data_IF_466110129052
#
_entry.id   IF_466110129052
#
_cell.length_a   1.000
_cell.length_b   1.000
_cell.length_c   1.000
_cell.angle_alpha   90.00
_cell.angle_beta   90.00
_cell.angle_gamma   90.00
#
_symmetry.space_group_name_H-M   'P 1'
#
loop_
_entity.id
_entity.type
_entity.pdbx_description
1 polymer ?
#
# COMPACT_ATOMS: atom_id res chain seq x y z
N UNK A 1 15.94 1.72 -18.97
CA UNK A 1 15.21 1.46 -20.53
C UNK A 1 14.03 0.28 -19.78
N UNK A 2 14.46 -0.43 -18.21
CA UNK A 2 13.70 -1.33 -17.73
C UNK A 2 12.19 -0.63 -17.59
N UNK A 3 11.70 0.21 -17.20
CA UNK A 3 10.76 1.10 -17.31
C UNK A 3 9.80 1.19 -18.32
N UNK A 4 10.61 1.76 -19.19
CA UNK A 4 9.84 1.63 -20.71
C UNK A 4 9.26 0.40 -21.32
N UNK A 5 10.51 -0.79 -21.04
CA UNK A 5 10.09 -2.32 -21.14
C UNK A 5 9.11 -2.78 -20.16
N UNK A 6 8.78 -2.44 -19.44
CA UNK A 6 7.65 -2.77 -18.41
C UNK A 6 6.47 -2.66 -19.11
N UNK A 7 6.39 -0.84 -19.30
CA UNK A 7 5.33 -0.49 -20.01
C UNK A 7 4.77 -0.94 -21.01
N UNK A 8 5.19 -1.52 -21.68
CA UNK A 8 4.98 -2.14 -23.33
C UNK A 8 4.53 -3.58 -23.26
N UNK A 9 4.65 -4.01 -21.85
CA UNK A 9 4.45 -5.52 -21.49
C UNK A 9 5.49 -6.41 -21.06
N UNK A 10 6.61 -6.18 -21.50
CA UNK A 10 7.98 -6.97 -20.77
C UNK A 10 7.41 -7.85 -19.65
N UNK A 11 8.21 -8.71 -19.57
CA UNK A 11 8.32 -9.41 -18.20
C UNK A 11 9.92 -8.77 -17.84
N UNK A 12 9.72 -8.08 -16.56
CA UNK A 12 11.09 -7.71 -15.83
C UNK A 12 11.91 -9.01 -14.92
N UNK A 13 13.38 -8.92 -15.37
CA UNK A 13 14.24 -10.09 -14.82
C UNK A 13 14.05 -9.17 -13.15
N UNK A 14 14.64 -9.87 -12.13
CA UNK A 14 14.72 -9.62 -10.81
C UNK A 14 16.09 -8.42 -10.91
N UNK A 15 16.95 -8.37 -11.67
CA UNK A 15 17.53 -7.42 -11.95
C UNK A 15 17.74 -6.04 -12.37
N UNK A 16 16.39 -5.99 -13.18
CA UNK A 16 16.05 -4.61 -14.02
C UNK A 16 15.20 -4.39 -12.41
N UNK A 17 14.24 -5.19 -11.88
CA UNK A 17 13.58 -4.61 -10.85
C UNK A 17 14.26 -3.94 -9.37
N UNK A 18 15.54 -4.51 -9.40
CA UNK A 18 15.85 -3.97 -8.60
C UNK A 18 17.02 -2.45 -9.19
N UNK A 19 16.82 -2.19 -10.26
CA UNK A 19 17.28 -0.93 -10.50
C UNK A 19 16.32 0.34 -11.32
N UNK A 20 14.74 -0.03 -10.64
CA UNK A 20 13.65 0.31 -10.44
C UNK A 20 13.89 1.39 -9.28
N UNK A 21 13.35 2.28 -9.29
CA UNK A 21 13.47 3.01 -7.90
C UNK A 21 11.82 3.12 -7.51
N UNK A 22 11.42 3.55 -6.75
CA UNK A 22 9.97 3.48 -6.05
C UNK A 22 8.73 3.87 -6.80
N UNK A 23 9.19 5.06 -7.10
CA UNK A 23 8.16 5.82 -8.56
C UNK A 23 7.91 4.50 -9.61
N UNK A 24 8.87 4.03 -10.09
CA UNK A 24 8.66 3.11 -11.49
C UNK A 24 7.70 2.46 -11.02
N UNK A 25 8.61 1.73 -9.80
CA UNK A 25 8.15 0.50 -9.05
C UNK A 25 6.09 0.76 -8.83
N UNK A 26 6.07 2.09 -8.49
CA UNK A 26 4.30 2.26 -7.83
C UNK A 26 3.77 2.68 -9.09
N UNK A 27 4.24 2.99 -9.68
CA UNK A 27 3.57 3.49 -11.48
C UNK A 27 3.05 1.76 -12.05
N UNK A 28 4.01 1.06 -12.51
CA UNK A 28 3.68 0.20 -12.74
C UNK A 28 3.29 -1.75 -12.32
N UNK A 29 3.17 -1.04 -10.85
CA UNK A 29 2.13 -1.76 -9.81
C UNK A 29 0.62 -1.03 -9.71
N UNK A 30 0.33 0.25 -9.91
CA UNK A 30 -0.29 0.97 -10.37
C UNK A 30 -1.29 0.55 -11.30
N UNK A 31 -0.61 0.52 -12.04
CA UNK A 31 -1.19 0.42 -13.48
C UNK A 31 -1.62 -1.59 -13.75
N UNK A 32 -1.49 -2.32 -13.08
CA UNK A 32 -1.22 -4.03 -13.37
C UNK A 32 -0.25 -4.54 -13.63
N UNK A 33 0.57 -3.95 -14.27
CA UNK A 33 1.59 -4.12 -15.08
C UNK A 33 2.68 -5.55 -14.21
N UNK A 34 2.99 -5.42 -12.92
CA UNK A 34 3.50 -5.92 -11.99
C UNK A 34 3.38 -5.88 -10.67
N UNK A 35 2.97 -7.40 -10.18
CA UNK A 35 3.04 -7.29 -8.64
C UNK A 35 4.01 -7.26 -7.83
N UNK A 36 3.77 -6.76 -6.49
CA UNK A 36 4.44 -6.18 -5.65
C UNK A 36 5.54 -7.61 -5.09
N UNK A 37 6.41 -7.46 -4.73
CA UNK A 37 7.51 -8.65 -3.92
C UNK A 37 7.28 -7.78 -2.28
N UNK A 38 7.44 -8.03 -1.09
CA UNK A 38 7.51 -7.70 -0.13
C UNK A 38 8.58 -6.65 -0.03
N UNK A 39 9.52 -7.46 -0.56
CA UNK A 39 10.67 -6.54 -0.59
C UNK A 39 10.84 -5.57 -1.24
N UNK A 40 10.21 -5.00 -2.46
CA UNK A 40 9.81 -4.01 -2.89
C UNK A 40 8.47 -3.07 -2.21
N UNK A 41 7.78 -3.51 -1.64
CA UNK A 41 6.83 -2.39 -1.12
C UNK A 41 7.75 -1.96 0.18
N UNK A 42 8.31 -2.57 0.48
CA UNK A 42 9.39 -1.53 2.19
C UNK A 42 10.49 -0.83 1.08
N UNK A 43 10.58 -0.70 -0.16
CA UNK A 43 11.37 0.45 -0.84
C UNK A 43 9.86 1.88 -1.30
N UNK A 44 8.64 1.54 -0.95
CA UNK A 44 7.68 2.51 -1.44
C UNK A 44 7.42 3.22 -0.18
N UNK A 45 7.17 4.41 -0.41
CA UNK A 45 6.41 5.62 0.37
C UNK A 45 5.28 5.38 0.74
N UNK A 46 4.92 5.34 2.17
CA UNK A 46 3.77 5.37 3.05
C UNK A 46 2.37 5.66 1.77
N UNK A 47 2.74 7.15 1.22
CA UNK A 47 1.89 7.25 0.27
C UNK A 47 1.25 6.43 -1.01
N UNK A 48 3.00 5.89 -1.41
CA UNK A 48 2.22 4.83 -2.49
C UNK A 48 1.37 3.44 -2.17
N UNK A 49 2.05 3.50 -1.09
CA UNK A 49 1.21 1.70 -0.70
C UNK A 49 -0.59 2.55 -0.04
N UNK A 50 -0.69 3.44 0.08
CA UNK A 50 -1.98 4.23 0.75
C UNK A 50 -2.48 4.26 -0.40
N UNK A 51 -2.16 4.71 -1.64
CA UNK A 51 -2.80 4.38 -3.54
C UNK A 51 -3.30 3.59 -3.65
N UNK A 52 -2.03 2.26 -3.67
CA UNK A 52 -2.47 0.84 -4.18
C UNK A 52 -3.40 0.10 -3.12
N UNK A 53 -3.15 0.70 -1.86
CA UNK A 53 -4.55 -0.35 -1.07
C UNK A 53 -5.96 0.35 -1.52
N UNK A 54 -6.14 1.92 -1.62
CA UNK A 54 -7.47 2.03 -2.06
C UNK A 54 -7.43 1.82 -3.24
N UNK A 55 -6.82 1.67 -4.09
CA UNK A 55 -6.91 1.21 -5.62
C UNK A 55 -7.48 -0.48 -5.38
N UNK A 56 -7.38 -0.82 -4.94
CA UNK A 56 -7.60 -2.55 -4.61
C UNK A 56 -6.36 -3.47 -5.15
N UNK A 57 -5.01 -2.54 -5.73
CA UNK A 57 -3.92 -3.03 -6.32
C UNK A 57 -3.30 -4.17 -5.34
N UNK A 58 -2.94 -4.01 -3.91
CA UNK A 58 -2.42 -4.87 -3.38
C UNK A 58 -3.25 -4.97 -1.62
N UNK A 59 -3.41 -6.09 -1.49
CA UNK A 59 -3.92 -5.93 0.40
C UNK A 59 -2.33 -5.82 1.27
N UNK A 60 -3.01 -4.48 1.89
CA UNK A 60 -1.62 -4.49 2.98
C UNK A 60 -1.31 -6.01 4.04
N UNK A 61 -0.02 -5.74 4.21
CA UNK A 61 0.67 -6.74 5.54
C UNK A 61 0.35 -6.24 6.85
N UNK A 62 0.56 -6.39 7.84
CA UNK A 62 1.07 -6.14 8.69
C UNK A 62 2.35 -5.00 9.03
N UNK A 63 3.36 -5.55 8.16
CA UNK A 63 4.38 -4.44 8.23
C UNK A 63 4.09 -3.48 7.01
N UNK A 64 3.09 -3.94 6.29
CA UNK A 64 2.94 -2.50 5.63
C UNK A 64 2.21 -1.75 6.32
N UNK A 65 1.40 -1.83 6.93
CA UNK A 65 0.28 -0.80 7.89
C UNK A 65 1.54 -0.13 8.84
N UNK A 66 1.98 -1.11 9.43
CA UNK A 66 3.12 -0.28 10.67
C UNK A 66 3.72 0.67 10.06
N UNK A 67 4.48 0.86 8.80
CA UNK A 67 4.90 2.33 7.85
C UNK A 67 4.26 3.10 7.71
N UNK A 68 2.91 2.95 7.67
CA UNK A 68 1.44 3.79 7.43
C UNK A 68 1.51 4.96 8.42
N UNK A 69 1.49 6.04 8.36
CA UNK A 69 0.97 7.08 9.48
C UNK A 69 -0.27 6.88 9.85
N UNK A 70 -1.17 6.99 11.03
CA UNK A 70 -2.41 6.33 11.53
C UNK A 70 -3.66 7.29 11.06
N UNK A 71 -3.39 8.41 10.30
CA UNK A 71 -4.47 9.54 9.37
C UNK A 71 -4.93 8.25 8.39
N UNK A 72 -3.94 7.48 7.76
CA UNK A 72 -3.77 6.52 6.47
C UNK A 72 -4.45 5.07 7.04
N UNK A 73 -4.19 4.71 8.01
CA UNK A 73 -4.86 3.45 8.89
C UNK A 73 -6.27 4.03 8.78
N UNK A 74 -6.76 5.32 9.47
CA UNK A 74 -8.48 5.17 9.52
C UNK A 74 -8.86 5.30 8.50
N UNK A 75 -7.98 6.17 7.47
CA UNK A 75 -8.92 6.21 6.41
C UNK A 75 -9.40 5.03 4.97
N UNK A 76 -8.22 4.01 5.54
CA UNK A 76 -8.34 2.83 4.78
C UNK A 76 -9.26 1.86 5.55
N UNK A 77 -9.57 1.84 6.73
CA UNK A 77 -10.32 0.95 7.53
C UNK A 77 -12.17 1.90 7.55
N UNK A 78 -12.23 3.45 7.47
CA UNK A 78 -13.61 3.28 6.89
C UNK A 78 -14.00 3.37 5.56
N UNK A 79 -13.15 2.84 4.68
CA UNK A 79 -13.29 2.71 3.55
C UNK A 79 -13.51 1.34 3.13
N UNK A 80 -13.31 0.18 4.29
CA UNK A 80 -13.42 -1.25 3.81
C UNK A 80 -12.73 -1.59 3.41
N UNK A 81 -11.20 -0.65 2.79
CA UNK A 81 -10.55 -1.35 2.06
C UNK A 81 -9.36 -2.18 3.00
N UNK A 82 -9.05 -1.80 4.42
CA UNK A 82 -8.14 -2.83 5.51
C UNK A 82 -8.69 -2.73 7.01
N UNK A 83 -8.73 -4.09 7.43
CA UNK A 83 -9.24 -4.50 8.97
C UNK A 83 -8.39 -3.94 9.48
N UNK A 84 -8.33 -3.32 10.73
CA UNK A 84 -7.47 -2.87 11.83
C UNK A 84 -7.00 -4.61 12.57
N UNK A 85 -6.46 -4.26 12.99
CA UNK A 85 -5.71 -5.06 13.90
C UNK A 85 -5.59 -4.55 15.52
N UNK A 86 -5.37 -5.02 16.49
CA UNK A 86 -5.11 -4.39 17.87
C UNK A 86 -4.31 -3.39 18.42
N UNK A 87 -3.55 -3.45 17.28
CA UNK A 87 -1.90 -3.29 17.30
C UNK A 87 -2.14 -1.80 16.59
N UNK A 88 -2.88 -1.67 15.34
CA UNK A 88 -3.20 -0.32 14.74
C UNK A 88 -4.43 0.13 15.06
N UNK A 89 -5.31 -0.61 15.75
CA UNK A 89 -6.14 0.69 16.72
C UNK A 89 -5.70 1.33 18.13
N UNK A 90 -4.56 0.66 18.81
CA UNK A 90 -3.80 1.73 19.52
C UNK A 90 -3.20 2.85 18.76
N UNK A 91 -2.71 3.01 17.74
CA UNK A 91 -2.18 4.17 16.76
C UNK A 91 -3.34 5.00 16.70
N UNK A 92 -4.06 4.65 16.66
CA UNK A 92 -5.09 5.58 16.43
C UNK A 92 -5.57 6.42 17.51
N UNK A 93 -6.35 8.24 16.91
CA UNK A 93 -6.90 8.69 18.38
C UNK A 93 -8.00 8.51 18.59
N UNK A 94 -8.88 8.83 19.93
CA UNK A 94 -9.96 8.13 20.54
C UNK A 94 -10.75 8.39 19.76
N UNK A 95 -10.88 9.84 18.98
CA UNK A 95 -11.89 10.39 17.96
C UNK A 95 -11.76 9.41 16.44
N UNK A 96 -11.06 8.95 16.16
CA UNK A 96 -11.05 8.33 15.04
C UNK A 96 -11.56 6.86 15.11
N UNK A 97 -11.56 6.86 16.25
CA UNK A 97 -11.47 5.14 16.58
C UNK A 97 -13.50 4.95 17.06
N UNK A 98 -13.96 6.15 17.92
CA UNK A 98 -15.55 6.06 17.88
C UNK A 98 -15.79 6.50 16.78
N UNK A 99 -15.30 7.39 15.41
CA UNK A 99 -16.00 7.68 14.37
C UNK A 99 -16.13 6.32 13.46
N UNK A 100 -14.88 5.26 13.65
CA UNK A 100 -15.30 4.31 13.16
C UNK A 100 -16.19 3.28 13.92
N UNK A 101 -16.29 3.16 15.06
CA UNK A 101 -17.80 2.62 15.55
C UNK A 101 -18.66 3.09 15.32
N UNK A 102 -18.80 4.36 15.17
CA UNK A 102 -20.26 4.93 14.33
C UNK A 102 -20.43 4.26 13.06
N UNK A 103 -19.44 3.88 12.25
CA UNK A 103 -19.78 3.14 11.32
C UNK A 103 -19.54 2.11 10.77
N UNK A 104 -19.59 1.32 12.13
CA UNK A 104 -19.89 -0.26 12.29
C UNK A 104 -18.60 -1.07 11.80
N UNK A 105 -17.51 -0.37 11.45
CA UNK A 105 -16.02 -0.68 10.96
C UNK A 105 -15.27 -1.19 11.86
N UNK A 106 -15.25 -1.18 13.02
CA UNK A 106 -14.24 -1.65 14.23
C UNK A 106 -14.91 -2.02 15.83
#
# INVERSE_FOLDING_TARGET
MAFIQALRGAALADADRKSLDADHLFVLALRGLVELLPKERKRLSPDHLFILAVRGTIKLTAEDKQSLPPDYLFLLALRGTAHLTQQDKQRLTPDDLTHLQMRGVV
#
